data_IF_681948859281
#
_entry.id   IF_681948859281
#
_cell.length_a   1.000
_cell.length_b   1.000
_cell.length_c   1.000
_cell.angle_alpha   90.00
_cell.angle_beta   90.00
_cell.angle_gamma   90.00
#
_symmetry.space_group_name_H-M   'P 1'
#
loop_
_entity.id
_entity.type
_entity.pdbx_description
1 polymer ?
#
# COMPACT_ATOMS: atom_id res chain seq x y z
N UNK A 1 24.27 3.58 -8.39
CA UNK A 1 23.60 3.02 -9.44
C UNK A 1 21.89 3.98 -9.63
N UNK A 2 21.99 3.99 -10.77
CA UNK A 2 21.05 5.09 -11.21
C UNK A 2 19.80 3.91 -11.14
N UNK A 3 18.36 5.11 -10.88
CA UNK A 3 17.03 4.09 -10.59
C UNK A 3 16.50 3.10 -11.60
N UNK A 4 16.75 3.82 -12.90
CA UNK A 4 16.72 3.52 -14.24
C UNK A 4 17.67 1.73 -14.16
N UNK A 5 18.75 2.01 -13.99
CA UNK A 5 19.69 0.87 -14.41
C UNK A 5 19.19 0.10 -13.25
N UNK A 6 18.94 0.17 -12.07
CA UNK A 6 18.44 -1.04 -11.36
C UNK A 6 16.96 -1.85 -11.80
N UNK A 7 16.41 -0.85 -12.57
CA UNK A 7 14.57 -1.40 -13.10
C UNK A 7 15.11 -1.89 -14.29
N UNK A 8 15.91 -1.74 -15.25
CA UNK A 8 16.41 -2.41 -16.75
C UNK A 8 17.12 -3.48 -16.01
N UNK A 9 18.15 -3.41 -15.22
CA UNK A 9 18.54 -4.82 -14.43
C UNK A 9 17.80 -5.73 -13.63
N UNK A 10 16.69 -5.49 -13.15
CA UNK A 10 15.19 -5.98 -12.41
C UNK A 10 14.91 -6.86 -13.68
N UNK A 11 14.19 -5.98 -14.52
CA UNK A 11 13.30 -6.14 -15.81
C UNK A 11 14.12 -7.32 -16.48
N UNK A 12 15.66 -7.14 -16.64
CA UNK A 12 16.00 -8.22 -17.48
C UNK A 12 15.98 -9.76 -16.82
N UNK A 13 15.95 -9.75 -15.62
CA UNK A 13 16.23 -10.81 -14.86
C UNK A 13 14.61 -11.64 -14.50
N UNK A 14 13.96 -10.64 -15.15
CA UNK A 14 12.90 -11.15 -14.46
C UNK A 14 11.92 -12.29 -15.48
N UNK A 15 11.92 -13.66 -14.93
CA UNK A 15 11.20 -14.72 -15.71
C UNK A 15 9.85 -15.33 -15.53
N UNK A 16 9.26 -14.61 -14.59
CA UNK A 16 7.92 -15.29 -14.54
C UNK A 16 6.93 -14.75 -15.23
N UNK A 17 5.51 -14.77 -15.19
CA UNK A 17 4.32 -14.85 -16.36
C UNK A 17 4.14 -13.18 -15.79
N UNK A 18 3.57 -12.49 -17.20
CA UNK A 18 4.04 -11.48 -16.68
C UNK A 18 2.16 -10.73 -16.93
N UNK A 19 1.73 -10.07 -16.25
CA UNK A 19 0.24 -9.34 -16.66
C UNK A 19 0.34 -8.31 -17.77
N UNK A 20 -0.68 -8.79 -19.14
CA UNK A 20 -1.25 -8.03 -19.69
C UNK A 20 -2.51 -7.46 -19.90
N UNK A 21 -2.13 -6.16 -20.50
CA UNK A 21 -3.30 -4.83 -20.82
C UNK A 21 -4.52 -6.22 -21.30
N UNK A 22 -4.23 -6.00 -22.82
CA UNK A 22 -5.03 -6.92 -23.81
C UNK A 22 -4.52 -8.18 -24.48
N UNK A 23 -5.21 -8.89 -24.71
CA UNK A 23 -4.30 -9.90 -25.89
C UNK A 23 -4.77 -9.65 -26.95
N UNK A 24 -4.10 -8.61 -27.63
CA UNK A 24 -4.74 -8.54 -29.21
C UNK A 24 -2.80 -8.39 -29.83
N UNK A 25 -3.39 -8.96 -31.38
CA UNK A 25 -2.14 -9.02 -32.48
C UNK A 25 -2.12 -7.54 -32.84
N UNK A 26 -1.54 -6.66 -32.13
CA UNK A 26 -1.58 -5.36 -32.09
C UNK A 26 0.17 -5.06 -32.17
N UNK A 27 0.02 -3.93 -33.24
CA UNK A 27 1.35 -3.79 -33.72
C UNK A 27 2.41 -3.53 -32.83
N UNK A 28 3.86 -3.85 -33.25
CA UNK A 28 5.21 -4.28 -32.24
C UNK A 28 5.81 -3.38 -31.15
N UNK A 29 5.17 -1.51 -31.32
CA UNK A 29 5.34 -0.61 -30.36
C UNK A 29 4.47 -1.40 -29.31
N UNK A 30 3.24 -1.41 -29.70
CA UNK A 30 1.90 -1.64 -28.19
C UNK A 30 2.28 -2.56 -27.47
N UNK A 31 2.89 -3.99 -28.16
CA UNK A 31 3.51 -5.41 -27.55
C UNK A 31 4.87 -5.01 -26.71
N UNK A 32 5.34 -4.05 -26.95
CA UNK A 32 6.67 -3.33 -26.42
C UNK A 32 6.24 -2.84 -25.03
N UNK A 33 5.50 -1.54 -25.26
CA UNK A 33 4.90 -1.05 -23.64
C UNK A 33 3.78 -2.05 -23.06
N UNK A 34 3.40 -3.17 -23.21
CA UNK A 34 2.85 -4.17 -22.61
C UNK A 34 3.47 -4.93 -22.03
N UNK A 35 4.62 -5.25 -22.45
CA UNK A 35 5.53 -6.09 -22.00
C UNK A 35 6.68 -5.33 -21.20
N UNK A 36 7.02 -4.07 -21.05
CA UNK A 36 7.37 -3.37 -19.97
C UNK A 36 6.45 -3.09 -18.83
N UNK A 37 5.09 -2.93 -18.57
CA UNK A 37 3.83 -2.97 -18.45
C UNK A 37 3.62 -4.34 -17.21
N UNK A 38 3.71 -5.35 -17.53
CA UNK A 38 3.90 -6.33 -17.08
C UNK A 38 4.81 -6.73 -16.25
N UNK A 39 5.99 -6.12 -16.44
CA UNK A 39 7.07 -6.23 -15.47
C UNK A 39 7.05 -5.20 -14.75
N UNK A 40 6.80 -4.37 -14.99
CA UNK A 40 5.95 -3.24 -13.76
C UNK A 40 5.56 -3.01 -12.77
N UNK A 41 4.57 -4.02 -13.02
CA UNK A 41 3.19 -4.24 -12.19
C UNK A 41 3.70 -6.12 -11.53
N UNK A 42 4.23 -6.52 -12.00
CA UNK A 42 4.37 -7.73 -11.43
C UNK A 42 5.76 -7.41 -10.32
N UNK A 43 7.00 -6.36 -10.81
CA UNK A 43 7.57 -6.04 -9.92
C UNK A 43 7.13 -4.83 -8.60
N UNK A 44 6.34 -4.49 -8.80
CA UNK A 44 5.47 -3.40 -8.31
C UNK A 44 5.07 -4.35 -6.87
N UNK A 45 4.28 -5.39 -7.38
CA UNK A 45 3.28 -6.42 -6.57
C UNK A 45 4.49 -6.70 -5.72
N UNK A 46 5.47 -7.63 -6.05
CA UNK A 46 6.71 -8.32 -5.35
C UNK A 46 6.91 -7.51 -4.27
N UNK A 47 7.41 -6.36 -4.81
CA UNK A 47 8.24 -5.58 -3.80
C UNK A 47 7.05 -5.23 -2.85
N UNK A 48 5.51 -4.79 -2.95
CA UNK A 48 4.83 -4.48 -2.16
C UNK A 48 4.38 -5.48 -1.05
N UNK A 49 4.45 -6.60 -1.43
CA UNK A 49 3.94 -7.79 -0.48
C UNK A 49 5.39 -8.15 0.02
N UNK A 50 6.55 -8.35 -0.33
CA UNK A 50 7.60 -7.87 0.61
C UNK A 50 7.80 -6.48 1.57
N UNK A 51 7.57 -5.97 1.62
CA UNK A 51 7.51 -4.41 2.22
C UNK A 51 6.27 -4.96 3.53
N UNK A 52 5.07 -5.37 3.05
CA UNK A 52 4.25 -5.34 4.52
C UNK A 52 4.62 -6.98 5.24
N UNK A 53 4.80 -7.81 4.43
CA UNK A 53 5.74 -8.91 5.20
C UNK A 53 6.59 -8.24 6.14
N UNK A 54 7.26 -7.63 5.94
CA UNK A 54 8.66 -7.12 6.76
C UNK A 54 8.18 -6.20 7.71
N UNK A 55 7.13 -5.06 7.57
CA UNK A 55 6.31 -4.48 8.64
C UNK A 55 5.59 -5.61 9.59
N UNK A 56 5.07 -6.54 9.20
CA UNK A 56 4.05 -7.57 10.03
C UNK A 56 5.48 -8.35 11.38
N UNK A 57 6.71 -8.71 10.17
CA UNK A 57 7.63 -9.07 10.94
C UNK A 57 8.13 -8.20 12.30
N UNK A 58 8.61 -7.23 11.69
CA UNK A 58 8.49 -6.20 13.02
C UNK A 58 7.78 -5.83 14.28
N UNK A 59 6.67 -5.68 13.61
CA UNK A 59 5.51 -5.87 14.00
C UNK A 59 5.30 -6.49 15.29
N UNK A 60 5.41 -8.22 15.00
CA UNK A 60 4.95 -9.22 15.48
C UNK A 60 6.16 -9.42 17.04
N UNK A 61 7.65 -9.32 16.11
CA UNK A 61 9.21 -8.90 16.74
C UNK A 61 9.17 -8.39 17.95
N UNK A 62 8.43 -6.91 17.91
CA UNK A 62 8.52 -5.86 18.92
C UNK A 62 7.33 -6.25 19.72
N UNK A 63 6.35 -6.69 19.34
CA UNK A 63 4.83 -7.52 20.62
C UNK A 63 5.72 -8.66 21.35
N UNK A 64 6.70 -9.57 20.73
CA UNK A 64 7.05 -10.32 21.90
C UNK A 64 7.96 -10.06 22.29
N UNK A 65 9.19 -9.05 22.10
CA UNK A 65 10.05 -8.31 23.19
C UNK A 65 9.82 -7.54 24.34
N UNK A 66 8.23 -7.27 24.03
CA UNK A 66 7.68 -6.20 24.80
C UNK A 66 6.75 -7.69 26.23
N UNK A 67 6.39 -8.89 25.81
CA UNK A 67 5.90 -9.76 26.53
C UNK A 67 7.13 -10.19 27.35
N UNK A 68 8.82 -10.76 26.57
CA UNK A 68 9.42 -11.28 27.20
C UNK A 68 10.28 -10.47 27.91
N UNK A 69 10.11 -9.14 27.90
CA UNK A 69 10.80 -7.81 28.26
C UNK A 69 9.76 -8.20 29.89
N UNK A 70 8.64 -8.01 29.90
CA UNK A 70 7.62 -8.03 31.28
C UNK A 70 7.66 -9.31 31.81
N UNK A 71 8.06 -10.67 31.57
CA UNK A 71 8.22 -11.51 31.84
C UNK A 71 9.61 -11.91 32.69
N UNK A 72 10.42 -10.82 32.17
CA UNK A 72 11.83 -10.77 33.10
C UNK A 72 11.67 -9.78 33.86
N UNK A 73 10.76 -8.93 33.80
CA UNK A 73 10.90 -7.78 34.91
C UNK A 73 10.07 -8.18 36.38
N UNK A 74 9.04 -9.11 35.92
CA UNK A 74 8.27 -9.16 36.98
C UNK A 74 8.18 -10.53 37.69
N UNK A 75 9.16 -11.69 36.45
CA UNK A 75 8.98 -12.87 37.13
C UNK A 75 10.39 -13.73 37.36
N UNK A 76 11.68 -12.34 37.86
CA UNK A 76 12.93 -12.44 37.79
C UNK A 76 13.97 -13.53 37.21
N UNK A 77 13.29 -13.56 35.51
CA UNK A 77 14.00 -14.64 34.60
C UNK A 77 15.35 -14.08 34.07
N UNK A 78 16.10 -13.88 34.70
CA UNK A 78 17.42 -12.77 34.40
C UNK A 78 17.97 -13.41 33.45
N UNK A 79 17.88 -15.49 32.68
CA UNK A 79 18.00 -15.63 31.40
C UNK A 79 17.44 -15.00 30.23
N UNK A 80 16.03 -14.02 30.41
CA UNK A 80 15.49 -13.36 29.37
C UNK A 80 15.98 -12.29 28.67
N UNK A 81 17.10 -11.61 29.75
CA UNK A 81 17.27 -10.31 29.48
C UNK A 81 18.28 -10.58 28.31
N UNK A 82 19.34 -11.75 27.85
CA UNK A 82 20.19 -12.19 26.61
C UNK A 82 19.16 -12.10 25.68
N UNK A 83 17.76 -13.35 25.52
CA UNK A 83 16.39 -12.77 24.66
C UNK A 83 16.44 -11.79 24.52
N UNK A 84 15.99 -10.68 25.09
CA UNK A 84 15.64 -9.74 24.78
C UNK A 84 16.60 -8.76 23.93
N UNK A 85 17.93 -9.12 24.55
CA UNK A 85 18.91 -8.56 23.61
C UNK A 85 18.95 -8.80 22.50
N UNK A 86 19.07 -10.13 22.21
CA UNK A 86 19.37 -11.26 20.71
C UNK A 86 17.78 -10.27 19.97
N UNK A 87 16.66 -10.28 20.61
CA UNK A 87 15.49 -9.36 19.80
C UNK A 87 15.73 -8.42 19.26
N UNK A 88 16.70 -7.54 20.20
CA UNK A 88 16.58 -6.31 19.98
C UNK A 88 17.35 -6.12 18.76
N UNK A 89 18.64 -6.71 18.28
CA UNK A 89 20.11 -6.73 17.53
C UNK A 89 18.75 -7.59 16.11
N UNK A 90 18.32 -8.48 16.60
CA UNK A 90 17.28 -8.61 15.33
C UNK A 90 16.65 -7.43 14.60
N UNK A 91 15.63 -6.99 15.77
CA UNK A 91 14.89 -5.83 15.22
C UNK A 91 15.46 -4.43 14.28
N UNK A 92 16.92 -4.37 14.70
CA UNK A 92 17.50 -3.18 14.38
C UNK A 92 18.37 -4.28 13.25
N UNK A 93 18.83 -5.28 13.01
CA UNK A 93 18.96 -5.83 11.55
C UNK A 93 17.98 -5.81 10.73
N UNK A 94 17.15 -6.31 11.24
CA UNK A 94 15.23 -6.08 10.19
C UNK A 94 15.40 -4.59 9.71
N UNK A 95 15.79 -3.54 10.41
CA UNK A 95 15.33 -2.46 9.99
C UNK A 95 16.12 -1.82 9.17
N UNK A 96 17.49 -2.22 9.71
CA UNK A 96 18.96 -1.85 8.36
C UNK A 96 19.00 -2.23 6.83
N UNK A 97 17.91 -3.66 7.24
CA UNK A 97 17.90 -4.28 5.69
C UNK A 97 16.52 -3.76 4.88
N UNK A 98 15.57 -3.25 6.07
CA UNK A 98 14.38 -2.42 5.11
C UNK A 98 14.93 -1.30 4.39
N UNK A 99 15.89 -0.57 5.40
CA UNK A 99 16.39 0.63 4.43
C UNK A 99 17.03 0.53 2.96
N UNK A 100 18.25 -0.57 2.88
CA UNK A 100 18.45 -1.20 2.42
C UNK A 100 17.81 -1.57 1.19
N UNK A 101 16.81 -2.29 0.87
CA UNK A 101 16.31 -2.91 0.08
C UNK A 101 15.54 -2.20 -0.46
N UNK A 102 14.92 -0.74 0.01
CA UNK A 102 13.98 0.35 -0.93
C UNK A 102 12.73 -0.49 -1.33
N UNK A 103 12.64 -1.47 -0.50
CA UNK A 103 10.83 -2.31 -1.43
C UNK A 103 9.73 -1.52 -0.96
N UNK A 104 9.53 -0.23 -0.77
CA UNK A 104 8.72 0.59 -0.64
C UNK A 104 8.38 1.35 -1.75
N UNK A 105 9.55 2.18 -1.73
CA UNK A 105 10.36 3.25 -3.13
C UNK A 105 9.43 2.22 -4.27
N UNK A 106 10.56 0.95 -4.17
CA UNK A 106 10.08 0.15 -5.20
C UNK A 106 8.91 0.06 -6.06
N UNK A 107 8.10 -0.35 -4.87
CA UNK A 107 6.69 -0.63 -5.24
C UNK A 107 5.98 0.28 -5.68
N UNK A 108 6.19 1.72 -4.83
CA UNK A 108 5.37 3.09 -5.48
C UNK A 108 5.92 3.58 -6.81
N UNK A 109 7.11 3.59 -7.24
CA UNK A 109 7.35 3.73 -8.76
C UNK A 109 7.23 3.41 -9.29
N UNK A 110 7.66 1.71 -8.86
CA UNK A 110 7.04 0.52 -10.04
C UNK A 110 5.65 0.76 -10.83
N UNK A 111 4.77 1.09 -9.69
CA UNK A 111 2.99 0.77 -9.76
C UNK A 111 2.85 2.06 -10.54
N UNK A 112 3.65 3.80 -10.30
CA UNK A 112 3.19 4.90 -11.29
C UNK A 112 3.99 4.58 -12.60
N UNK A 113 5.42 4.01 -12.82
CA UNK A 113 5.46 3.22 -14.34
C UNK A 113 4.21 2.50 -14.83
N UNK A 114 3.84 1.60 -14.42
CA UNK A 114 2.81 0.28 -14.59
C UNK A 114 1.80 1.47 -15.10
N UNK A 115 0.94 1.95 -14.32
CA UNK A 115 -0.05 3.05 -14.51
C UNK A 115 -0.07 4.26 -15.39
N UNK A 116 0.78 4.85 -16.04
CA UNK A 116 1.85 5.47 -16.89
C UNK A 116 1.80 4.28 -18.17
N UNK A 117 2.21 3.91 -18.25
CA UNK A 117 2.41 2.44 -19.42
C UNK A 117 1.21 2.31 -19.96
N UNK A 118 0.27 2.03 -18.81
CA UNK A 118 -0.88 1.44 -19.24
C UNK A 118 -1.82 2.56 -19.67
N UNK A 119 -1.91 3.57 -19.24
CA UNK A 119 -2.51 4.79 -19.61
C UNK A 119 -1.66 4.77 -21.27
N UNK A 120 -0.40 4.73 -21.54
CA UNK A 120 -0.12 5.11 -22.89
C UNK A 120 -0.45 3.77 -24.05
N UNK A 121 -1.05 3.19 -23.26
CA UNK A 121 -1.47 2.22 -23.82
C UNK A 121 -3.00 2.33 -24.65
N UNK A 122 -3.61 2.72 -23.56
CA UNK A 122 -4.76 3.21 -24.15
C UNK A 122 -4.93 4.30 -25.08
N UNK A 123 -4.52 5.65 -24.89
CA UNK A 123 -4.09 6.64 -25.36
C UNK A 123 -3.78 6.22 -27.10
N UNK A 124 -2.72 5.20 -27.22
CA UNK A 124 -2.29 5.05 -28.18
C UNK A 124 -3.25 3.92 -29.15
N UNK A 125 -4.12 3.06 -28.64
CA UNK A 125 -5.31 2.44 -28.83
C UNK A 125 -6.43 3.36 -29.17
N UNK A 126 -6.75 4.47 -28.85
CA UNK A 126 -7.54 5.33 -28.97
C UNK A 126 -7.56 6.30 -30.19
N UNK A 127 -6.25 6.28 -30.85
CA UNK A 127 -5.06 7.49 -31.88
C UNK A 127 -4.95 8.64 -31.35
N UNK A 128 -4.56 8.88 -30.03
CA UNK A 128 -4.25 9.98 -29.43
C UNK A 128 -3.05 10.34 -29.73
N UNK A 129 -2.80 11.21 -30.18
CA UNK A 129 -0.80 11.67 -30.58
C UNK A 129 -0.13 12.26 -29.23
N UNK A 130 -1.28 12.27 -27.84
CA UNK A 130 -0.53 12.82 -26.90
C UNK A 130 0.13 11.53 -26.12
N UNK A 131 1.39 12.09 -25.82
CA UNK A 131 2.27 10.95 -24.84
C UNK A 131 2.24 11.63 -23.91
N UNK A 132 2.01 10.21 -22.59
CA UNK A 132 1.55 10.22 -21.69
C UNK A 132 2.66 11.62 -20.72
N UNK A 133 3.95 11.44 -21.20
CA UNK A 133 5.12 12.41 -20.65
C UNK A 133 4.59 13.78 -20.51
N UNK A 134 3.54 14.29 -21.59
CA UNK A 134 3.45 15.30 -21.97
C UNK A 134 2.16 16.03 -20.68
N UNK A 135 1.49 14.93 -20.64
CA UNK A 135 0.20 15.09 -19.34
C UNK A 135 0.69 14.92 -18.13
N UNK A 136 1.97 14.12 -17.92
CA UNK A 136 2.54 13.96 -16.39
C UNK A 136 2.19 15.34 -15.57
N UNK A 137 1.66 14.69 -14.22
CA UNK A 137 1.62 15.82 -13.40
C UNK A 137 3.16 16.14 -12.79
N UNK A 138 3.42 17.46 -12.32
CA UNK A 138 4.33 18.04 -12.23
C UNK A 138 5.05 17.75 -11.02
N UNK A 139 3.96 17.22 -10.17
CA UNK A 139 4.39 16.31 -8.89
C UNK A 139 5.60 15.06 -9.48
N UNK A 140 4.71 14.09 -10.08
CA UNK A 140 5.49 13.01 -10.73
C UNK A 140 6.79 13.24 -11.26
N UNK A 141 6.33 14.21 -12.28
CA UNK A 141 7.85 14.54 -12.82
C UNK A 141 8.85 14.92 -11.98
N UNK A 142 9.10 15.83 -11.31
CA UNK A 142 10.03 16.29 -9.95
C UNK A 142 10.19 15.11 -9.44
N UNK A 143 9.26 14.34 -8.71
CA UNK A 143 9.60 13.20 -7.68
C UNK A 143 10.08 12.03 -8.35
N UNK A 144 9.84 11.51 -9.83
CA UNK A 144 10.63 9.89 -10.01
C UNK A 144 11.09 10.69 -11.90
N UNK A 145 12.01 11.29 -11.96
CA UNK A 145 12.70 11.75 -13.00
C UNK A 145 13.13 10.36 -14.33
N UNK A 146 13.68 9.42 -13.26
CA UNK A 146 13.93 8.16 -14.02
C UNK A 146 12.36 7.53 -14.95
N UNK A 147 11.24 7.78 -14.55
CA UNK A 147 9.93 7.19 -15.18
C UNK A 147 9.98 7.84 -16.73
N UNK A 148 10.06 9.49 -16.62
CA UNK A 148 9.88 10.46 -17.48
C UNK A 148 10.85 10.24 -18.65
N UNK A 149 12.23 9.57 -18.43
CA UNK A 149 13.20 9.07 -19.18
C UNK A 149 12.75 7.47 -19.58
N UNK A 150 12.41 6.48 -19.09
CA UNK A 150 11.91 5.32 -19.87
C UNK A 150 10.40 5.96 -20.69
N UNK A 151 9.49 6.82 -20.39
CA UNK A 151 8.11 6.88 -20.97
C UNK A 151 8.44 7.64 -22.49
N UNK A 152 9.80 8.47 -22.45
CA UNK A 152 9.95 8.89 -23.86
C UNK A 152 11.49 8.19 -24.47
N UNK A 153 11.73 6.69 -23.49
CA UNK A 153 12.12 5.69 -24.78
C UNK A 153 10.94 5.27 -25.21
N UNK A 154 9.97 4.62 -25.12
CA UNK A 154 8.97 4.40 -25.98
C UNK A 154 8.75 4.55 -27.06
N UNK A 155 8.46 3.65 -27.93
CA UNK A 155 8.33 3.52 -29.37
C UNK A 155 7.28 4.35 -29.54
N UNK A 156 7.09 4.99 -30.77
CA UNK A 156 5.74 5.68 -31.31
C UNK A 156 4.90 4.77 -31.79
N UNK A 157 3.91 4.65 -31.40
CA UNK A 157 2.50 4.12 -32.20
C UNK A 157 2.26 4.23 -33.44
N UNK A 158 2.08 4.19 -34.72
CA UNK A 158 1.40 4.02 -35.77
C UNK A 158 -0.01 3.63 -35.67
N UNK A 159 -0.59 3.12 -34.52
CA UNK A 159 -1.52 2.13 -34.97
C UNK A 159 -2.64 3.37 -36.12
N UNK A 160 -3.17 2.18 -36.98
CA UNK A 160 -3.84 2.65 -38.73
C UNK A 160 -5.07 3.22 -38.31
N UNK A 161 -6.29 1.84 -37.03
CA UNK A 161 -7.19 2.04 -36.41
C UNK A 161 -7.26 2.53 -34.91
N UNK A 162 -8.49 3.40 -35.05
CA UNK A 162 -9.02 3.68 -33.65
C UNK A 162 -9.32 2.65 -33.47
N UNK A 163 -9.12 2.32 -31.87
CA UNK A 163 -9.86 1.23 -31.15
C UNK A 163 -10.85 1.53 -30.30
N UNK A 164 -11.87 1.26 -30.27
CA UNK A 164 -12.82 1.87 -28.88
C UNK A 164 -12.30 1.59 -27.66
N UNK A 165 -11.93 2.42 -27.01
CA UNK A 165 -11.54 2.31 -25.48
C UNK A 165 -12.86 2.07 -24.39
N UNK A 166 -13.82 2.25 -25.33
CA UNK A 166 -14.87 2.34 -23.90
C UNK A 166 -15.29 1.16 -22.69
N UNK A 167 -14.58 -0.16 -23.47
CA UNK A 167 -14.93 -1.51 -22.63
C UNK A 167 -13.95 -1.70 -22.08
N UNK A 168 -12.67 -1.72 -23.01
CA UNK A 168 -11.38 -2.37 -22.19
C UNK A 168 -10.68 -1.10 -21.46
N UNK A 169 -11.12 0.21 -21.24
CA UNK A 169 -10.32 1.31 -20.61
C UNK A 169 -11.75 1.97 -19.14
N UNK A 170 -12.16 2.92 -20.15
CA UNK A 170 -13.26 3.32 -19.53
C UNK A 170 -14.10 2.22 -18.30
N UNK A 171 -14.93 1.41 -18.90
CA UNK A 171 -15.77 0.65 -18.11
C UNK A 171 -15.57 -0.80 -17.08
N UNK A 172 -14.17 -0.91 -17.93
CA UNK A 172 -13.42 -1.79 -16.57
C UNK A 172 -12.75 -0.85 -15.52
N UNK A 173 -12.22 0.40 -15.67
CA UNK A 173 -11.80 1.10 -14.81
C UNK A 173 -12.81 1.43 -13.55
N UNK A 174 -14.08 1.71 -14.26
CA UNK A 174 -14.98 1.81 -12.93
C UNK A 174 -15.66 0.66 -12.22
N UNK A 175 -15.11 -0.66 -13.09
CA UNK A 175 -15.29 -1.83 -12.40
C UNK A 175 -14.64 -2.11 -11.44
N UNK A 176 -13.31 -1.70 -11.61
CA UNK A 176 -12.06 -2.27 -10.86
C UNK A 176 -12.36 -1.22 -9.53
N UNK A 177 -12.59 0.15 -9.68
CA UNK A 177 -13.07 0.86 -8.66
C UNK A 177 -14.26 0.28 -7.84
N UNK A 178 -14.87 0.05 -8.38
CA UNK A 178 -16.23 -0.50 -7.60
C UNK A 178 -16.02 -1.30 -6.56
N UNK A 179 -15.43 -2.82 -7.57
CA UNK A 179 -14.99 -4.03 -6.31
C UNK A 179 -14.20 -3.41 -5.65
N UNK A 180 -12.53 -2.63 -6.20
CA UNK A 180 -11.82 -1.90 -4.99
C UNK A 180 -12.58 -1.33 -3.47
N UNK A 181 -13.50 -0.73 -4.06
CA UNK A 181 -14.42 0.36 -2.73
C UNK A 181 -14.94 -0.71 -2.03
N UNK A 182 -15.60 -1.94 -2.71
CA UNK A 182 -16.40 -2.83 -1.81
C UNK A 182 -15.57 -3.73 -0.66
N UNK A 183 -14.44 -3.86 -1.59
CA UNK A 183 -13.18 -4.68 -0.92
C UNK A 183 -12.82 -3.79 0.54
N UNK A 184 -12.67 -2.81 -0.12
CA UNK A 184 -12.18 -1.26 1.05
C UNK A 184 -12.84 -0.93 1.92
N UNK A 185 -13.94 -0.88 1.72
CA UNK A 185 -15.35 -0.79 2.72
C UNK A 185 -15.46 -2.08 3.75
N UNK A 186 -15.11 -3.24 3.55
CA UNK A 186 -15.72 -4.56 3.93
C UNK A 186 -14.01 -4.00 4.95
N UNK A 187 -12.84 -4.07 4.67
CA UNK A 187 -11.86 -4.09 5.29
C UNK A 187 -11.66 -2.90 6.53
N UNK A 188 -12.09 -1.49 6.13
CA UNK A 188 -12.33 -0.80 7.13
C UNK A 188 -13.24 -0.87 8.26
N UNK A 189 -14.49 -1.14 7.98
CA UNK A 189 -15.64 -1.39 9.19
C UNK A 189 -14.87 -2.32 10.07
N UNK A 190 -14.04 -3.57 9.30
CA UNK A 190 -13.60 -4.74 10.11
C UNK A 190 -12.56 -4.30 10.76
N UNK A 191 -11.67 -3.27 10.45
CA UNK A 191 -10.32 -2.77 11.18
C UNK A 191 -10.80 -1.65 11.98
N UNK A 192 -11.80 -1.14 12.01
CA UNK A 192 -12.55 -0.09 12.69
C UNK A 192 -13.14 -0.93 14.14
N UNK A 193 -14.02 -1.88 13.66
CA UNK A 193 -14.12 -2.79 14.92
C UNK A 193 -13.30 -3.38 15.91
N UNK A 194 -12.59 -4.12 15.21
CA UNK A 194 -11.15 -4.93 16.25
C UNK A 194 -10.44 -4.03 16.63
N UNK A 195 -10.59 -2.65 16.21
CA UNK A 195 -9.28 -1.09 17.17
C UNK A 195 -10.20 -1.03 18.27
N UNK A 196 -11.79 -0.70 17.99
CA UNK A 196 -12.44 -0.29 18.95
C UNK A 196 -12.55 -1.27 20.04
N UNK A 197 -12.90 -2.76 19.56
CA UNK A 197 -12.86 -4.02 20.47
C UNK A 197 -11.62 -3.73 21.48
N UNK A 198 -10.06 -4.10 20.69
CA UNK A 198 -9.65 -3.71 21.35
C UNK A 198 -9.04 -2.92 22.27
N UNK A 199 -9.55 -1.61 22.21
CA UNK A 199 -9.51 -0.28 23.25
C UNK A 199 -10.50 -0.72 24.07
N UNK A 200 -11.54 -1.02 23.90
CA UNK A 200 -12.36 -1.50 25.15
C UNK A 200 -12.10 -2.42 26.10
N UNK A 201 -11.54 -3.78 25.31
CA UNK A 201 -11.12 -4.66 26.09
C UNK A 201 -9.86 -4.32 26.78
N UNK A 202 -8.89 -3.32 26.56
CA UNK A 202 -8.02 -3.06 27.15
C UNK A 202 -8.34 -1.80 28.32
N UNK A 203 -9.32 -1.10 28.39
CA UNK A 203 -9.52 -0.50 29.52
C UNK A 203 -10.63 -0.97 30.49
N UNK A 204 -11.28 -1.85 29.88
CA UNK A 204 -11.64 -2.73 30.75
C UNK A 204 -11.42 -3.73 31.84
N UNK A 205 -10.06 -4.53 31.32
CA UNK A 205 -8.94 -5.08 31.92
C UNK A 205 -8.31 -4.42 32.97
N UNK A 206 -7.41 -2.94 32.59
CA UNK A 206 -7.56 -1.64 33.35
C UNK A 206 -8.15 -1.57 34.66
N UNK A 207 -9.66 -1.84 34.47
CA UNK A 207 -10.72 -1.15 35.61
C UNK A 207 -10.88 -2.72 36.71
N UNK A 208 -10.61 -3.50 36.01
CA UNK A 208 -10.55 -4.64 36.84
C UNK A 208 -9.46 -4.56 37.46
N UNK A 209 -8.12 -4.33 36.78
CA UNK A 209 -6.97 -4.05 37.57
C UNK A 209 -7.11 -3.03 39.15
N UNK A 210 -8.23 -2.19 38.75
CA UNK A 210 -7.87 -0.97 39.71
C UNK A 210 -9.01 -1.54 40.68
N UNK A 211 -10.08 -2.36 40.30
CA UNK A 211 -11.10 -2.43 41.44
C UNK A 211 -10.44 -3.81 42.17
N UNK A 212 -9.53 -4.22 41.53
CA UNK A 212 -8.56 -5.91 42.08
C UNK A 212 -7.90 -4.44 43.70
N UNK A 213 -7.18 -3.93 42.82
CA UNK A 213 -6.02 -3.27 43.89
C UNK A 213 -6.94 -2.39 44.79
N UNK A 214 -8.00 -1.92 45.00
CA UNK A 214 -8.70 -1.04 45.90
C UNK A 214 -9.25 -2.48 46.61
N UNK A 215 -9.80 -3.55 46.31
CA UNK A 215 -10.12 -4.52 46.95
C UNK A 215 -9.09 -4.99 48.00
N UNK A 216 -8.07 -5.09 46.94
CA UNK A 216 -6.93 -5.83 47.90
C UNK A 216 -6.25 -4.65 49.08
N UNK A 217 -6.15 -3.64 48.72
CA UNK A 217 -6.20 -2.27 50.20
C UNK A 217 -6.84 -2.58 51.07
N UNK A 218 -8.18 -2.84 50.58
CA UNK A 218 -9.67 -2.45 51.80
C UNK A 218 -9.28 -3.92 52.79
N UNK A 219 -9.05 -5.12 52.45
CA UNK A 219 -9.12 -6.16 52.81
C UNK A 219 -7.60 -6.93 53.78
N UNK A 220 -6.72 -6.09 53.55
CA UNK A 220 -5.36 -6.22 53.89
C UNK A 220 -4.86 -7.53 54.01
N UNK A 221 -5.15 -8.35 52.47
CA UNK A 221 -4.99 -9.56 52.09
C UNK A 221 -3.51 -10.15 52.16
N UNK A 222 -3.02 -10.83 53.15
CA UNK A 222 -1.68 -10.73 52.58
C UNK A 222 -1.14 -12.45 51.77
N UNK A 223 0.03 -11.84 50.17
CA UNK A 223 0.20 -13.18 49.73
C UNK A 223 -0.39 -12.73 48.38
N UNK A 224 -0.72 -11.98 47.85
CA UNK A 224 -1.29 -11.72 46.53
C UNK A 224 -0.21 -11.29 45.54
N UNK A 225 1.24 -11.52 45.50
CA UNK A 225 2.13 -11.59 44.84
C UNK A 225 1.74 -11.78 43.81
N UNK A 226 1.86 -13.25 43.04
CA UNK A 226 1.62 -13.94 42.19
C UNK A 226 0.22 -13.17 40.98
N UNK A 227 -0.91 -12.87 41.32
CA UNK A 227 -1.63 -12.26 40.79
C UNK A 227 -1.65 -11.00 40.15
N UNK A 228 -0.86 -9.93 41.31
CA UNK A 228 -0.21 -8.69 40.90
C UNK A 228 0.82 -8.68 39.54
N UNK A 229 1.64 -9.76 39.95
CA UNK A 229 2.90 -10.19 38.79
C UNK A 229 1.69 -10.03 37.65
N UNK A 230 0.86 -11.42 37.38
CA UNK A 230 0.12 -12.08 36.14
C UNK A 230 -0.97 -10.29 35.12
N UNK A 231 -0.95 -10.00 36.56
CA UNK A 231 -2.11 -8.84 36.23
C UNK A 231 -1.36 -7.63 35.08
N UNK A 232 0.04 -7.47 35.69
CA UNK A 232 0.61 -6.37 34.80
C UNK A 232 1.56 -6.63 34.02
N UNK A 233 1.76 -8.26 33.61
CA UNK A 233 2.42 -8.53 32.40
C UNK A 233 1.02 -8.64 31.55
N UNK A 234 -0.42 -9.35 31.82
CA UNK A 234 -1.41 -8.56 30.69
C UNK A 234 -1.83 -7.56 30.33
N UNK A 235 -1.54 -6.37 32.01
CA UNK A 235 -2.06 -5.43 31.22
C UNK A 235 -1.24 -4.56 30.50
N UNK A 236 0.40 -4.84 30.72
CA UNK A 236 1.67 -4.25 29.58
C UNK A 236 1.91 -5.18 27.78
N UNK A 237 1.46 -6.66 28.49
CA UNK A 237 1.08 -6.99 26.56
C UNK A 237 -0.44 -6.56 25.85
N UNK A 238 -1.55 -6.22 26.99
CA UNK A 238 -2.41 -5.80 26.12
C UNK A 238 -2.07 -4.31 25.28
N UNK A 239 -1.53 -3.24 26.31
CA UNK A 239 -1.04 -1.98 25.87
C UNK A 239 0.05 -2.13 24.59
N UNK A 240 0.47 -2.77 24.37
CA UNK A 240 1.41 -2.99 23.33
C UNK A 240 0.87 -3.59 22.17
N UNK A 241 -0.22 -4.83 22.39
CA UNK A 241 -0.65 -4.81 21.54
C UNK A 241 -2.08 -3.63 20.81
N UNK A 242 -2.41 -3.17 22.20
CA UNK A 242 -3.35 -2.32 21.40
C UNK A 242 -2.70 -0.75 20.61
N UNK A 243 -1.40 -0.47 21.33
CA UNK A 243 -0.40 0.38 20.60
C UNK A 243 -0.40 0.00 19.10
N UNK A 244 -0.23 -1.50 18.74
CA UNK A 244 0.12 -2.17 17.67
C UNK A 244 -1.44 -2.13 17.14
N UNK A 245 -2.16 -2.34 17.06
CA UNK A 245 -3.58 -2.54 16.39
C UNK A 245 -4.02 -1.26 15.61
N UNK A 246 -3.28 -0.32 16.76
CA UNK A 246 -3.75 1.41 16.48
C UNK A 246 -2.80 1.92 15.09
N UNK A 247 -1.84 1.42 15.77
CA UNK A 247 -0.42 2.25 14.63
C UNK A 247 -1.05 1.29 13.27
N UNK A 248 -1.34 0.03 13.10
CA UNK A 248 -1.15 -0.77 11.92
C UNK A 248 -2.61 -0.71 11.34
N UNK A 249 -3.92 -0.56 12.27
CA UNK A 249 -4.71 -0.62 11.41
C UNK A 249 -6.22 0.82 11.66
N UNK A 250 -4.98 1.64 12.40
CA UNK A 250 -5.87 3.14 12.49
C UNK A 250 -5.07 3.95 11.57
N UNK A 251 -4.31 3.73 11.03
CA UNK A 251 -3.59 4.82 9.92
C UNK A 251 -5.13 4.99 9.13
N UNK A 252 -5.28 6.33 8.87
CA UNK A 252 -6.32 7.39 7.81
C UNK A 252 -6.31 7.09 6.69
N UNK A 253 -5.63 6.06 5.72
CA UNK A 253 -5.52 5.56 4.25
C UNK A 253 -6.51 5.51 3.92
N UNK A 254 -7.37 4.24 5.01
CA UNK A 254 -8.51 3.03 3.96
C UNK A 254 -9.67 4.10 3.79
N UNK A 255 -9.88 5.13 4.58
CA UNK A 255 -10.80 6.22 4.53
C UNK A 255 -10.99 6.94 3.36
N UNK A 256 -9.36 7.65 3.10
CA UNK A 256 -8.91 8.51 1.92
C UNK A 256 -8.96 7.83 0.80
N UNK A 257 -8.75 6.38 1.12
CA UNK A 257 -8.89 5.51 -0.59
C UNK A 257 -10.46 5.46 -0.77
N UNK A 258 -11.06 5.38 0.13
CA UNK A 258 -12.80 4.49 -0.08
C UNK A 258 -13.52 6.32 -0.46
N UNK A 259 -12.90 7.30 -0.01
CA UNK A 259 -13.02 8.55 -0.84
C UNK A 259 -13.15 8.86 -2.62
N UNK A 260 -11.53 8.49 -2.85
CA UNK A 260 -10.94 8.52 -4.19
C UNK A 260 -11.70 7.41 -4.87
N UNK A 261 -12.00 6.31 -4.51
CA UNK A 261 -12.74 5.41 -4.90
C UNK A 261 -14.30 5.59 -5.46
N UNK A 262 -14.58 6.45 -4.49
CA UNK A 262 -15.84 6.96 -4.74
C UNK A 262 -15.98 7.94 -5.98
N UNK A 263 -14.93 9.06 -5.51
CA UNK A 263 -14.85 9.97 -6.85
C UNK A 263 -14.42 9.33 -8.35
N UNK A 264 -13.50 8.54 -8.40
CA UNK A 264 -13.19 7.96 -9.46
C UNK A 264 -14.44 7.36 -10.34
N UNK A 265 -15.28 6.00 -9.30
CA UNK A 265 -16.33 5.95 -10.11
C UNK A 265 -17.36 6.83 -10.44
N UNK A 266 -17.79 7.77 -9.68
CA UNK A 266 -18.16 9.13 -10.37
C UNK A 266 -17.93 9.89 -11.83
N UNK A 267 -16.48 9.90 -11.57
CA UNK A 267 -15.33 10.25 -12.77
C UNK A 267 -16.10 9.43 -14.08
N UNK A 268 -15.86 8.14 -13.58
CA UNK A 268 -16.11 7.07 -14.84
C UNK A 268 -17.48 6.96 -15.84
N UNK A 269 -18.23 7.08 -14.45
CA UNK A 269 -19.74 6.79 -14.60
C UNK A 269 -20.65 8.02 -15.68
N UNK A 270 -19.63 9.34 -15.31
CA UNK A 270 -20.31 10.49 -16.11
C UNK A 270 -19.41 10.23 -17.47
N UNK A 271 -18.12 9.82 -17.76
CA UNK A 271 -17.18 9.68 -19.11
C UNK A 271 -18.19 8.54 -19.76
N UNK A 272 -18.43 7.70 -19.53
CA UNK A 272 -18.90 6.66 -20.04
C UNK A 272 -20.76 7.54 -20.41
N UNK A 273 -21.56 8.22 -19.57
CA UNK A 273 -22.39 8.35 -20.05
C UNK A 273 -22.28 9.59 -21.41
N UNK A 274 -21.11 10.09 -21.37
CA UNK A 274 -20.86 11.42 -22.19
C UNK A 274 -20.48 10.57 -23.69
N UNK A 275 -20.08 9.77 -23.47
CA UNK A 275 -18.94 8.59 -24.58
C UNK A 275 -20.21 8.21 -25.38
N UNK A 276 -21.73 7.50 -24.53
CA UNK A 276 -22.78 6.89 -25.22
C UNK A 276 -23.37 7.93 -25.82
N UNK A 277 -23.08 9.38 -25.58
CA UNK A 277 -24.24 10.25 -26.04
C UNK A 277 -23.44 10.91 -27.20
N UNK A 278 -21.85 11.53 -27.13
CA UNK A 278 -21.61 12.08 -28.00
C UNK A 278 -20.12 11.33 -28.75
N UNK A 279 -20.02 10.15 -28.65
CA UNK A 279 -19.31 9.00 -29.06
C UNK A 279 -17.96 9.62 -28.43
N UNK A 280 -17.07 9.18 -28.67
CA UNK A 280 -15.48 8.97 -28.09
C UNK A 280 -14.64 10.47 -28.99
N UNK A 281 -14.84 11.38 -27.90
CA UNK A 281 -14.15 12.45 -28.12
C UNK A 281 -12.49 12.54 -27.46
N UNK A 282 -11.66 13.09 -28.35
CA UNK A 282 -10.14 12.85 -27.89
C UNK A 282 -9.86 14.13 -26.52
N UNK A 283 -11.08 14.93 -27.19
CA UNK A 283 -10.82 15.91 -25.51
C UNK A 283 -11.17 15.27 -24.19
N UNK A 284 -12.43 14.88 -23.97
CA UNK A 284 -12.82 13.57 -23.13
C UNK A 284 -11.83 12.57 -22.87
N UNK A 285 -10.94 12.10 -24.14
CA UNK A 285 -10.35 11.14 -23.40
C UNK A 285 -8.79 11.49 -22.83
N UNK A 286 -8.57 12.81 -23.23
CA UNK A 286 -7.49 13.71 -22.56
C UNK A 286 -7.57 14.09 -21.66
N UNK A 287 -8.88 14.24 -21.08
CA UNK A 287 -9.47 15.01 -19.57
C UNK A 287 -8.97 14.06 -18.88
N UNK A 288 -9.86 12.81 -18.90
CA UNK A 288 -9.75 11.25 -18.24
C UNK A 288 -8.31 11.00 -18.02
N UNK A 289 -7.70 11.16 -18.95
CA UNK A 289 -6.62 10.37 -18.50
C UNK A 289 -5.60 11.57 -17.73
N UNK A 290 -5.56 13.08 -17.84
CA UNK A 290 -5.47 13.82 -16.70
C UNK A 290 -5.68 14.02 -15.51
N UNK A 291 -7.29 13.69 -15.15
CA UNK A 291 -7.54 13.02 -13.59
C UNK A 291 -7.18 11.48 -13.34
N UNK A 292 -6.90 10.76 -14.29
CA UNK A 292 -6.46 9.45 -13.92
C UNK A 292 -4.81 9.73 -13.30
N UNK A 293 -3.66 10.38 -13.92
CA UNK A 293 -2.61 10.58 -13.60
C UNK A 293 -2.83 11.24 -12.09
N UNK A 294 -3.49 12.56 -12.02
CA UNK A 294 -3.51 13.20 -11.40
C UNK A 294 -3.82 12.49 -9.60
N UNK A 295 -4.89 11.31 -9.75
CA UNK A 295 -5.24 10.33 -8.71
C UNK A 295 -3.84 10.00 -8.48
N UNK A 296 -3.59 9.01 -9.55
CA UNK A 296 -2.03 8.19 -9.24
C UNK A 296 -0.89 9.20 -8.42
N UNK A 297 -0.86 10.44 -8.61
CA UNK A 297 -0.07 11.55 -8.00
C UNK A 297 -0.26 11.62 -6.85
N UNK A 298 -1.80 11.57 -6.46
CA UNK A 298 -1.86 11.90 -5.47
C UNK A 298 -2.13 11.02 -4.42
N UNK A 299 -2.04 9.78 -4.86
CA UNK A 299 -1.64 8.67 -4.10
C UNK A 299 -0.09 8.29 -3.61
N UNK A 300 0.61 8.78 -4.78
CA UNK A 300 1.81 8.82 -4.72
C UNK A 300 2.41 9.37 -3.62
N UNK A 301 2.01 10.52 -3.90
CA UNK A 301 2.40 12.03 -2.44
C UNK A 301 1.48 11.17 -1.03
N UNK A 302 0.43 10.69 -1.24
CA UNK A 302 0.14 10.44 0.34
C UNK A 302 0.61 9.13 0.51
N UNK A 303 1.14 8.24 0.21
CA UNK A 303 2.41 7.28 0.54
C UNK A 303 3.26 7.84 0.75
N UNK A 304 4.31 8.41 0.10
CA UNK A 304 5.50 9.11 0.87
C UNK A 304 5.21 9.52 2.27
N UNK A 305 4.10 10.41 2.06
CA UNK A 305 3.69 10.50 3.65
C UNK A 305 3.65 10.08 4.69
N UNK A 306 3.09 8.84 4.72
CA UNK A 306 2.62 7.85 5.66
C UNK A 306 3.81 7.25 5.95
N UNK A 307 5.03 7.25 5.21
CA UNK A 307 6.51 6.75 5.37
C UNK A 307 7.66 7.36 6.16
N UNK A 308 7.30 8.92 5.79
CA UNK A 308 7.97 10.04 6.99
C UNK A 308 7.25 10.48 7.99
N UNK A 309 6.16 9.28 8.46
CA UNK A 309 5.47 9.80 9.99
C UNK A 309 5.66 8.16 10.56
N UNK A 310 5.75 7.29 10.02
CA UNK A 310 5.84 5.60 10.65
C UNK A 310 7.30 6.41 10.81
#
# INVERSE_FOLDING_TARGET
MNQKEIFLQEMNNFNHPTASIVETEIEPALKEINRIYGVADSLSIKNGNKHRNILLLLSICGTILTFMFLLYDELEFYGLIIACGVMVLCLLLLNSLTDKLDCHRKYLQYRILAEALRLQYFLSLAFVDTRVVDILPWSLRKGINWIEEILNSLPQTKTENKHSILQCWIVDQRKYHERALAKTEVKNSKDKIISKMTTIITIAIYFVALLFELFVYNYEIANISVIRIILKIVLGTMSAITLFIGSYYGKMSLSSAIDDHKRMIELYKKAQHEVIINGESEELILSLAREFLNENSAWYSYQQKIEQTS
#
